data_IF_169523802860
#
_entry.id   IF_169523802860
#
_cell.length_a   1.000
_cell.length_b   1.000
_cell.length_c   1.000
_cell.angle_alpha   90.00
_cell.angle_beta   90.00
_cell.angle_gamma   90.00
#
_symmetry.space_group_name_H-M   'P 1'
#
loop_
_entity.id
_entity.type
_entity.pdbx_description
1 polymer ?
#
# COMPACT_ATOMS: atom_id res chain seq x y z
N UNK A 1 -1.29 -2.83 -24.35
CA UNK A 1 -2.01 -4.00 -23.06
C UNK A 1 -2.59 -2.94 -21.68
N UNK A 2 -3.75 -3.03 -21.14
CA UNK A 2 -3.43 -1.97 -20.15
C UNK A 2 -2.76 -2.47 -18.20
N UNK A 3 -2.07 -1.41 -17.92
CA UNK A 3 -1.06 -1.61 -16.82
C UNK A 3 -2.05 -1.67 -15.59
N UNK A 4 -2.48 -3.53 -15.16
CA UNK A 4 -3.88 -3.05 -14.58
C UNK A 4 -2.87 -4.02 -13.05
N UNK A 5 -1.47 -3.80 -13.31
CA UNK A 5 -0.84 -4.29 -11.63
C UNK A 5 -0.14 -3.24 -10.92
N UNK A 6 0.50 -3.39 -9.96
CA UNK A 6 1.05 -2.27 -8.75
C UNK A 6 2.54 -2.51 -9.22
N UNK A 7 3.50 -0.79 -9.15
CA UNK A 7 4.57 -0.68 -9.50
C UNK A 7 4.71 -0.07 -7.74
N UNK A 8 6.53 -0.61 -7.72
CA UNK A 8 7.03 -0.04 -6.33
C UNK A 8 7.81 0.18 -6.27
N UNK A 9 8.36 1.45 -5.82
CA UNK A 9 9.52 2.17 -5.81
C UNK A 9 9.36 2.92 -4.29
N UNK A 10 11.27 2.68 -3.97
CA UNK A 10 11.38 2.62 -3.05
C UNK A 10 12.76 3.83 -2.75
N UNK A 11 12.53 4.96 -2.31
CA UNK A 11 13.19 6.37 -2.04
C UNK A 11 14.28 6.43 -1.28
N UNK A 12 15.54 6.71 -1.56
CA UNK A 12 16.74 6.82 -0.10
C UNK A 12 16.63 7.84 0.75
N UNK A 13 15.31 8.72 0.62
CA UNK A 13 15.09 9.91 1.25
C UNK A 13 13.32 10.14 1.28
N UNK A 14 12.95 11.43 1.67
CA UNK A 14 11.92 11.92 2.13
C UNK A 14 10.64 12.37 1.00
N UNK A 15 11.98 12.68 -0.18
CA UNK A 15 11.85 13.11 -1.73
C UNK A 15 11.91 12.26 -2.52
N UNK A 16 10.58 12.52 -3.45
CA UNK A 16 11.10 11.67 -5.07
C UNK A 16 11.92 11.98 -5.49
N UNK A 17 13.19 13.28 -5.37
CA UNK A 17 14.04 14.34 -5.83
C UNK A 17 15.21 13.69 -4.92
N UNK A 18 15.44 13.14 -4.21
CA UNK A 18 16.38 12.62 -3.00
C UNK A 18 17.17 11.27 -4.09
N UNK A 19 18.51 11.56 -4.17
CA UNK A 19 19.43 10.54 -5.04
C UNK A 19 20.25 9.67 -4.24
N UNK A 20 20.51 8.74 -4.42
CA UNK A 20 20.86 7.26 -3.56
C UNK A 20 22.53 7.36 -4.38
N UNK A 21 22.83 7.20 -5.38
CA UNK A 21 24.03 7.12 -5.55
C UNK A 21 24.32 7.82 -6.47
N UNK A 22 25.42 8.90 -6.97
CA UNK A 22 25.54 9.14 -8.47
C UNK A 22 24.13 9.89 -8.83
N UNK A 23 23.49 9.76 -9.73
CA UNK A 23 21.87 9.89 -10.13
C UNK A 23 21.02 8.77 -10.05
N UNK A 24 21.39 7.82 -9.04
CA UNK A 24 20.04 7.06 -9.20
C UNK A 24 19.52 7.52 -8.09
N UNK A 25 18.05 7.82 -7.93
CA UNK A 25 16.90 7.84 -7.53
C UNK A 25 16.27 6.89 -6.83
N UNK A 26 16.44 5.83 -7.04
CA UNK A 26 15.53 4.54 -6.47
C UNK A 26 16.79 3.59 -5.62
N UNK A 27 16.36 3.24 -4.68
CA UNK A 27 16.78 2.30 -3.80
C UNK A 27 16.55 0.64 -4.89
N UNK A 28 15.34 0.63 -4.83
CA UNK A 28 14.62 -0.52 -5.27
C UNK A 28 13.06 -0.13 -6.23
N UNK A 29 13.16 -1.03 -6.92
CA UNK A 29 11.68 -1.12 -7.74
C UNK A 29 11.17 -1.84 -8.13
N UNK A 30 10.18 -2.83 -8.39
CA UNK A 30 9.19 -4.05 -8.36
C UNK A 30 8.14 -3.47 -9.11
N UNK A 31 7.86 -4.20 -10.32
CA UNK A 31 6.13 -4.21 -10.67
C UNK A 31 5.74 -5.63 -10.68
N UNK A 32 4.33 -5.74 -9.94
CA UNK A 32 3.44 -6.44 -9.76
C UNK A 32 2.50 -6.96 -10.44
N UNK A 33 2.61 -7.83 -10.85
CA UNK A 33 1.57 -8.91 -12.34
C UNK A 33 0.69 -9.83 -11.53
N UNK A 34 -0.34 -10.35 -11.87
CA UNK A 34 -1.56 -10.90 -11.54
C UNK A 34 -2.72 -11.11 -11.31
N UNK A 35 -3.35 -11.68 -10.35
CA UNK A 35 -4.75 -11.97 -10.13
C UNK A 35 -4.20 -10.94 -8.85
N UNK A 36 -5.64 -10.47 -8.59
CA UNK A 36 -5.57 -9.54 -7.42
C UNK A 36 -4.70 -9.54 -6.08
N UNK A 37 -5.75 -11.10 -5.48
CA UNK A 37 -5.27 -11.98 -4.52
C UNK A 37 -3.65 -11.93 -4.51
N UNK A 38 -2.66 -12.91 -5.69
CA UNK A 38 -1.61 -13.09 -5.58
C UNK A 38 -0.80 -11.58 -6.03
N UNK A 39 -1.14 -10.47 -6.39
CA UNK A 39 -0.76 -8.91 -6.23
C UNK A 39 -0.02 -8.33 -4.92
N UNK A 40 -1.67 -9.00 -4.27
CA UNK A 40 -1.67 -8.39 -2.55
C UNK A 40 -0.32 -8.74 -2.06
N UNK A 41 -0.19 -10.25 -2.14
CA UNK A 41 0.53 -11.44 -1.41
C UNK A 41 2.39 -10.62 -1.65
N UNK A 42 2.40 -10.72 -3.29
CA UNK A 42 3.64 -10.02 -3.68
C UNK A 42 3.83 -8.81 -3.28
N UNK A 43 3.06 -8.00 -3.18
CA UNK A 43 3.43 -6.80 -2.75
C UNK A 43 3.47 -6.83 -1.41
N UNK A 44 3.07 -7.06 -0.33
CA UNK A 44 3.09 -7.37 0.71
C UNK A 44 4.42 -7.81 0.97
N UNK A 45 4.83 -8.96 0.44
CA UNK A 45 5.88 -9.77 0.99
C UNK A 45 7.26 -8.87 0.51
N UNK A 46 7.31 -7.86 -0.26
CA UNK A 46 8.09 -6.97 -1.01
C UNK A 46 8.29 -6.26 -0.14
N UNK A 47 7.26 -5.20 0.19
CA UNK A 47 7.40 -4.50 0.90
C UNK A 47 8.23 -5.10 2.93
N UNK A 48 7.69 -5.97 3.35
CA UNK A 48 8.24 -6.77 4.41
C UNK A 48 9.82 -6.90 4.23
N UNK A 49 9.76 -7.56 3.24
CA UNK A 49 11.29 -7.94 3.06
C UNK A 49 12.15 -6.18 2.38
N UNK A 50 11.95 -5.14 2.29
CA UNK A 50 12.67 -3.80 1.88
C UNK A 50 12.50 -3.44 3.24
N UNK A 51 11.49 -3.26 4.11
CA UNK A 51 11.23 -2.04 5.40
C UNK A 51 11.73 -2.95 6.72
N UNK A 52 12.03 -4.24 6.74
CA UNK A 52 12.77 -4.95 7.55
C UNK A 52 11.69 -6.19 8.33
N UNK A 53 12.71 -7.13 8.16
CA UNK A 53 11.58 -8.38 9.00
C UNK A 53 11.78 -8.55 10.57
N UNK A 54 12.50 -8.23 10.85
CA UNK A 54 12.77 -8.15 12.47
C UNK A 54 11.89 -7.28 13.18
N UNK A 55 11.36 -6.22 12.72
CA UNK A 55 9.98 -5.40 13.11
C UNK A 55 9.82 -4.37 12.33
N UNK A 56 8.59 -4.72 11.51
CA UNK A 56 8.16 -4.08 10.73
C UNK A 56 7.55 -2.97 10.93
N UNK A 57 8.39 -1.50 10.38
CA UNK A 57 7.54 -0.26 10.78
C UNK A 57 6.07 0.02 10.67
N UNK A 58 5.27 -0.79 9.71
CA UNK A 58 4.14 -0.64 9.63
C UNK A 58 3.44 -2.23 10.07
N UNK A 59 2.30 -2.48 10.65
CA UNK A 59 1.77 -4.13 10.51
C UNK A 59 1.05 -4.34 9.30
N UNK A 60 1.73 -5.64 8.80
CA UNK A 60 1.17 -6.33 7.61
C UNK A 60 -0.35 -5.91 7.41
N UNK A 61 -1.02 -6.28 8.34
CA UNK A 61 -2.66 -6.19 7.97
C UNK A 61 -2.48 -4.67 7.35
N UNK A 62 -1.92 -3.58 7.96
CA UNK A 62 -2.22 -2.26 7.53
C UNK A 62 -2.03 -1.99 5.67
N UNK A 63 -1.11 -2.92 5.94
CA UNK A 63 -0.45 -2.82 4.09
C UNK A 63 -1.27 -3.54 3.28
N UNK A 64 -1.75 -4.73 3.88
CA UNK A 64 -2.79 -5.66 2.95
C UNK A 64 -3.87 -4.89 2.58
N UNK A 65 -4.68 -4.37 3.50
CA UNK A 65 -5.86 -3.75 3.17
C UNK A 65 -5.44 -2.62 2.59
N UNK A 66 -4.44 -1.48 2.71
CA UNK A 66 -4.78 -0.70 2.10
C UNK A 66 -4.34 -1.11 0.50
N UNK A 67 -3.78 -2.12 0.01
CA UNK A 67 -3.32 -2.57 -1.15
C UNK A 67 -4.53 -3.18 -2.08
N UNK A 68 -5.04 -3.86 -0.77
CA UNK A 68 -6.36 -4.19 -1.12
C UNK A 68 -7.39 -3.56 -1.84
N UNK A 69 -8.23 -2.50 -0.93
CA UNK A 69 -8.66 -0.84 -1.24
C UNK A 69 -7.99 -0.03 -2.39
N UNK A 70 -6.85 -0.19 -2.42
CA UNK A 70 -5.96 0.78 -4.12
C UNK A 70 -6.39 -0.15 -5.23
N UNK A 71 -6.46 -1.50 -5.00
CA UNK A 71 -6.60 -2.37 -6.53
C UNK A 71 -8.42 -2.48 -6.42
N UNK A 72 -9.50 -2.82 -5.25
CA UNK A 72 -10.71 -2.73 -5.35
C UNK A 72 -11.47 -1.43 -5.73
N UNK A 73 -11.02 -0.63 -5.14
CA UNK A 73 -11.54 0.69 -5.74
C UNK A 73 -10.67 1.53 -6.70
N UNK A 74 -9.81 1.10 -7.50
CA UNK A 74 -9.13 1.54 -8.25
C UNK A 74 -10.44 2.17 -9.82
N UNK A 75 -9.89 2.80 -10.64
CA UNK A 75 -10.58 3.10 -11.86
C UNK A 75 -9.98 2.29 -13.09
N UNK A 76 -11.42 1.29 -13.46
CA UNK A 76 -10.95 0.11 -14.41
C UNK A 76 -11.41 0.84 -16.03
N UNK A 77 -11.43 1.78 -15.79
CA UNK A 77 -12.56 2.82 -17.71
C UNK A 77 -11.20 2.51 -17.79
N UNK A 78 -11.63 2.73 -19.54
CA UNK A 78 -10.48 3.49 -20.77
C UNK A 78 -9.41 3.90 -20.16
N UNK A 79 -9.70 5.33 -19.64
CA UNK A 79 -9.03 6.34 -19.11
C UNK A 79 -8.15 5.87 -18.69
N UNK A 80 -8.33 5.01 -17.39
CA UNK A 80 -7.06 4.88 -16.29
C UNK A 80 -6.13 3.59 -16.94
N UNK A 81 -6.62 2.91 -17.69
CA UNK A 81 -5.73 1.53 -18.22
C UNK A 81 -4.20 1.87 -18.39
N UNK A 82 -4.06 2.94 -18.78
CA UNK A 82 -2.76 3.35 -18.95
C UNK A 82 -1.71 3.78 -17.43
N UNK A 83 -2.32 3.64 -16.22
CA UNK A 83 -1.77 4.09 -14.63
C UNK A 83 -1.81 2.83 -14.37
N UNK A 84 -0.89 2.43 -13.34
CA UNK A 84 -0.34 1.29 -12.92
C UNK A 84 -0.80 2.01 -10.99
N UNK A 85 -1.53 0.86 -10.13
CA UNK A 85 -1.37 1.39 -8.63
C UNK A 85 0.43 1.81 -8.61
N UNK A 86 0.50 2.73 -7.55
CA UNK A 86 1.92 3.16 -7.19
C UNK A 86 1.99 3.27 -5.69
N UNK A 87 3.12 2.79 -5.77
CA UNK A 87 3.23 2.25 -4.30
C UNK A 87 4.86 2.88 -3.81
N UNK A 88 4.69 3.97 -3.11
CA UNK A 88 6.32 4.95 -2.98
C UNK A 88 6.86 4.62 -1.77
N UNK A 89 7.56 4.45 -1.88
CA UNK A 89 8.17 3.82 -0.26
C UNK A 89 9.24 4.96 0.17
N UNK A 90 8.99 5.97 1.32
CA UNK A 90 9.95 6.33 1.57
C UNK A 90 10.50 6.38 3.20
N UNK A 91 11.47 7.04 3.46
CA UNK A 91 12.34 6.93 5.07
C UNK A 91 10.93 7.01 6.11
N UNK A 92 10.18 7.98 6.27
CA UNK A 92 9.39 8.33 7.13
C UNK A 92 7.91 8.08 6.80
N UNK A 93 7.64 7.45 5.74
CA UNK A 93 6.41 7.24 5.38
C UNK A 93 6.42 6.06 3.50
N UNK A 94 5.04 5.70 3.99
CA UNK A 94 4.40 5.03 2.79
C UNK A 94 3.58 5.56 1.72
N UNK A 95 3.55 5.66 1.10
CA UNK A 95 2.43 6.29 -0.10
C UNK A 95 1.45 5.40 -1.04
N UNK A 96 0.44 5.34 -0.80
CA UNK A 96 -0.10 4.09 -2.22
C UNK A 96 -1.30 5.47 -2.66
N UNK A 97 -1.57 5.01 -4.66
CA UNK A 97 -1.85 5.74 -4.84
C UNK A 97 -2.50 4.98 -6.01
N UNK A 98 -3.73 5.30 -5.86
CA UNK A 98 -4.40 4.33 -7.26
C UNK A 98 -5.28 5.41 -8.10
N UNK A 99 -5.59 5.22 -9.25
CA UNK A 99 -6.06 5.75 -10.78
C UNK A 99 -7.55 5.74 -10.20
N UNK A 100 -8.06 7.31 -9.96
CA UNK A 100 -9.44 7.01 -9.63
C UNK A 100 -9.71 8.18 -8.12
N UNK A 101 -10.54 8.69 -7.99
CA UNK A 101 -10.73 9.44 -6.87
C UNK A 101 -11.59 8.78 -6.05
N UNK A 102 -11.94 9.63 -4.98
CA UNK A 102 -13.26 8.73 -4.44
C UNK A 102 -14.83 8.63 -5.06
N UNK A 103 -15.16 7.69 -4.77
CA UNK A 103 -16.68 7.12 -5.71
C UNK A 103 -17.67 7.48 -5.20
N UNK A 104 -18.44 8.15 -5.83
CA UNK A 104 -20.11 8.06 -5.23
C UNK A 104 -20.23 9.54 -4.04
N UNK A 105 -20.73 9.00 -3.25
CA UNK A 105 -20.71 9.90 -1.98
C UNK A 105 -19.84 10.14 -0.92
N UNK A 106 -19.08 9.00 -1.05
CA UNK A 106 -17.86 8.74 -0.34
C UNK A 106 -17.06 10.21 -0.01
N UNK A 107 -17.25 11.02 1.08
CA UNK A 107 -15.78 12.02 1.45
C UNK A 107 -14.47 11.17 2.43
N UNK A 108 -13.82 12.24 2.25
CA UNK A 108 -12.82 12.11 4.23
C UNK A 108 -13.35 11.90 5.02
N UNK A 109 -14.51 12.55 5.58
CA UNK A 109 -15.08 12.27 6.45
C UNK A 109 -16.18 11.05 6.92
N UNK A 110 -16.24 10.22 5.48
CA UNK A 110 -17.52 9.36 5.29
C UNK A 110 -16.28 8.37 5.76
N UNK A 111 -15.26 8.29 5.37
CA UNK A 111 -14.37 6.90 5.60
C UNK A 111 -13.27 7.13 6.89
N UNK A 112 -13.45 8.25 7.47
CA UNK A 112 -13.12 7.91 9.02
C UNK A 112 -14.24 8.24 9.82
N UNK A 113 -15.54 7.94 9.53
CA UNK A 113 -16.14 7.55 10.24
C UNK A 113 -17.35 6.35 10.23
N UNK A 114 -18.25 5.67 10.79
CA UNK A 114 -19.38 4.71 10.46
C UNK A 114 -20.62 5.27 10.66
N UNK A 115 -21.35 5.13 9.70
CA UNK A 115 -22.49 5.32 9.04
C UNK A 115 -23.38 6.12 10.54
N UNK A 116 -24.15 7.45 10.00
CA UNK A 116 -24.77 7.87 11.51
C UNK A 116 -25.93 6.97 11.92
N UNK A 117 -26.44 6.41 11.17
CA UNK A 117 -28.21 5.47 11.50
C UNK A 117 -27.41 4.67 12.16
N UNK A 118 -26.56 3.76 11.79
CA UNK A 118 -26.34 2.59 11.71
C UNK A 118 -25.37 1.24 12.31
N UNK A 119 -24.60 2.70 12.51
CA UNK A 119 -22.96 2.50 13.07
C UNK A 119 -22.02 1.24 12.15
N UNK A 120 -23.19 1.30 11.05
CA UNK A 120 -22.40 0.21 9.85
C UNK A 120 -21.64 1.20 9.05
N UNK A 121 -20.32 0.90 8.29
CA UNK A 121 -19.30 1.72 8.04
C UNK A 121 -20.36 1.66 6.03
N UNK A 122 -20.17 3.18 5.70
CA UNK A 122 -21.22 3.19 4.58
C UNK A 122 -19.88 3.11 3.20
N UNK A 123 -20.72 1.86 2.48
CA UNK A 123 -19.65 1.45 1.72
C UNK A 123 -20.62 1.95 -0.06
N UNK A 124 -19.85 2.71 -0.87
CA UNK A 124 -20.15 3.16 -2.00
C UNK A 124 -18.57 2.66 -2.77
N UNK A 125 -19.02 1.35 -3.34
CA UNK A 125 -17.99 0.95 -4.74
C UNK A 125 -17.63 1.51 -6.08
N UNK A 126 -16.91 1.78 -6.66
CA UNK A 126 -16.85 1.96 -8.26
C UNK A 126 -17.14 0.45 -8.65
N UNK A 127 -16.71 -0.47 -8.35
CA UNK A 127 -16.55 -1.65 -8.60
C UNK A 127 -16.79 -2.92 -8.13
N UNK A 128 -18.73 -2.56 -8.37
CA UNK A 128 -19.60 -3.32 -7.29
C UNK A 128 -18.95 -4.69 -7.57
N UNK A 129 -19.28 -5.33 -8.88
CA UNK A 129 -19.13 -6.83 -9.12
C UNK A 129 -17.71 -7.59 -8.55
N UNK A 130 -16.69 -6.44 -8.87
CA UNK A 130 -15.23 -7.02 -8.43
C UNK A 130 -15.16 -7.00 -6.79
N UNK A 131 -15.75 -6.38 -6.35
CA UNK A 131 -15.93 -6.38 -4.80
C UNK A 131 -16.48 -7.30 -4.22
N UNK A 132 -17.63 -7.47 -4.51
CA UNK A 132 -18.86 -9.25 -4.36
C UNK A 132 -17.42 -10.35 -4.37
N UNK A 133 -17.15 -10.35 -5.69
CA UNK A 133 -16.22 -11.54 -5.63
C UNK A 133 -14.83 -11.60 -4.75
N UNK A 134 -14.46 -10.43 -4.44
CA UNK A 134 -13.54 -10.40 -3.43
C UNK A 134 -13.76 -10.86 -2.59
N UNK A 135 -14.94 -11.00 -1.91
CA UNK A 135 -15.57 -11.08 -0.42
C UNK A 135 -15.63 -12.57 -0.12
N UNK A 136 -15.73 -13.57 -1.33
CA UNK A 136 -15.56 -14.77 -1.73
C UNK A 136 -13.87 -15.26 -1.81
N UNK A 137 -13.30 -14.40 -2.62
CA UNK A 137 -12.09 -14.51 -2.77
C UNK A 137 -11.11 -15.04 -2.24
N UNK A 138 -10.35 -16.29 -1.87
CA UNK A 138 -9.34 -16.76 -0.71
C UNK A 138 -8.17 -15.87 -1.66
N UNK A 139 -7.18 -15.68 -0.56
CA UNK A 139 -5.65 -15.17 -0.61
C UNK A 139 -4.73 -16.41 -0.89
N UNK A 140 -3.97 -16.30 -1.57
CA UNK A 140 -2.82 -18.11 -1.75
C UNK A 140 -2.46 -18.68 0.08
N UNK A 141 -2.81 -17.75 0.38
CA UNK A 141 -2.09 -18.08 2.19
C UNK A 141 -3.09 -18.46 3.05
N UNK A 142 -4.53 -18.52 2.64
CA UNK A 142 -5.67 -18.55 3.25
C UNK A 142 -6.15 -17.37 3.72
N UNK A 143 -7.44 -17.30 4.17
CA UNK A 143 -8.50 -16.02 4.53
C UNK A 143 -8.96 -15.72 3.51
N UNK A 144 -9.80 -14.30 3.00
CA UNK A 144 -10.38 -13.58 1.86
C UNK A 144 -9.94 -12.32 2.05
N UNK A 145 -9.92 -11.92 0.62
CA UNK A 145 -9.32 -10.44 0.36
C UNK A 145 -10.27 -9.64 1.18
N UNK A 146 -11.61 -9.54 1.07
CA UNK A 146 -12.30 -8.48 1.78
C UNK A 146 -13.37 -8.99 2.42
N UNK A 147 -13.64 -10.15 3.45
CA UNK A 147 -14.08 -10.84 4.45
C UNK A 147 -15.43 -10.21 4.84
N UNK A 148 -15.45 -9.05 5.12
CA UNK A 148 -16.28 -8.22 5.63
C UNK A 148 -16.63 -7.19 5.00
N UNK A 149 -16.84 -7.02 3.94
CA UNK A 149 -17.70 -5.36 3.03
C UNK A 149 -17.30 -4.43 3.43
N UNK A 150 -16.53 -3.68 3.46
CA UNK A 150 -16.54 -2.11 3.00
C UNK A 150 -16.33 -1.35 4.58
N UNK A 151 -15.59 -1.95 5.45
CA UNK A 151 -14.55 -1.88 6.74
C UNK A 151 -13.03 -1.97 6.98
N UNK A 152 -12.53 -2.01 5.18
CA UNK A 152 -11.11 -2.01 5.68
C UNK A 152 -10.77 -0.71 5.88
N UNK A 153 -10.85 0.55 5.86
CA UNK A 153 -10.58 1.69 5.82
C UNK A 153 -10.75 1.77 7.62
N UNK A 154 -11.51 1.37 8.30
CA UNK A 154 -11.80 0.94 10.01
C UNK A 154 -10.47 0.13 10.60
N UNK A 155 -10.66 -0.72 9.67
CA UNK A 155 -9.57 -1.77 10.53
C UNK A 155 -8.01 -1.05 9.76
N UNK A 156 -7.71 -0.87 9.36
CA UNK A 156 -6.35 0.01 8.98
C UNK A 156 -6.25 1.52 10.07
N UNK A 157 -7.13 1.77 10.61
CA UNK A 157 -7.52 2.97 11.66
C UNK A 157 -7.03 2.24 12.87
N UNK A 158 -8.08 1.00 13.12
CA UNK A 158 -7.88 0.17 13.99
C UNK A 158 -6.29 -0.38 14.74
N UNK A 159 -5.66 -1.20 13.68
CA UNK A 159 -4.52 -1.40 13.86
C UNK A 159 -3.16 -0.63 13.58
N UNK A 160 -3.56 0.54 13.12
CA UNK A 160 -2.64 2.04 13.41
C UNK A 160 -2.76 2.22 14.58
N UNK A 161 -3.58 2.21 15.27
CA UNK A 161 -3.81 2.78 16.89
C UNK A 161 -3.59 1.90 17.65
N UNK A 162 -3.62 0.57 17.69
CA UNK A 162 -2.90 -0.45 18.42
C UNK A 162 -1.32 -0.47 18.23
N UNK A 163 -0.39 -0.02 16.96
CA UNK A 163 0.76 -0.23 16.79
C UNK A 163 1.33 0.67 17.41
N UNK A 164 0.61 2.25 18.04
CA UNK A 164 1.04 3.33 18.17
C UNK A 164 1.67 4.37 17.01
N UNK A 165 0.98 3.95 16.08
CA UNK A 165 1.27 4.65 14.70
C UNK A 165 0.29 5.86 14.53
N UNK A 166 0.21 6.96 14.02
CA UNK A 166 0.03 8.32 13.56
C UNK A 166 -1.54 7.94 12.44
N UNK A 167 -2.43 8.28 12.30
CA UNK A 167 -3.94 8.09 11.50
C UNK A 167 -3.26 8.53 10.21
N UNK A 168 -3.81 7.13 8.91
CA UNK A 168 -3.19 7.73 7.55
C UNK A 168 -3.99 8.83 7.76
N UNK A 169 -3.37 9.52 6.86
CA UNK A 169 -4.01 10.86 6.00
C UNK A 169 -4.34 9.91 4.52
N UNK A 170 -5.08 11.29 3.93
CA UNK A 170 -5.88 10.68 2.89
C UNK A 170 -5.79 12.31 1.94
N UNK A 171 -5.24 11.93 0.63
CA UNK A 171 -5.10 13.20 -0.38
C UNK A 171 -6.27 11.89 -1.77
N UNK A 172 -7.46 13.37 -2.01
CA UNK A 172 -8.27 13.06 -3.22
C UNK A 172 -8.16 13.84 -4.60
N UNK A 173 -8.02 13.42 -5.57
CA UNK A 173 -7.50 14.60 -6.29
C UNK A 173 -8.54 13.67 -7.70
N UNK A 174 -8.85 15.10 -8.50
CA UNK A 174 -9.80 14.71 -9.54
C UNK A 174 -9.58 12.56 -10.35
N UNK A 175 -8.63 12.38 -10.65
CA UNK A 175 -7.97 11.84 -11.02
C UNK A 175 -7.32 10.05 -10.37
N UNK A 176 -7.11 10.48 -8.83
CA UNK A 176 -6.41 9.43 -8.30
C UNK A 176 -6.80 9.73 -6.60
N UNK A 177 -6.21 8.89 -5.90
CA UNK A 177 -6.76 8.90 -4.44
C UNK A 177 -5.22 8.25 -3.83
N UNK A 178 -4.78 8.79 -2.45
CA UNK A 178 -3.60 8.62 -2.25
C UNK A 178 -3.82 8.46 -0.64
N UNK A 179 -3.29 7.36 -0.36
CA UNK A 179 -2.98 6.93 1.03
C UNK A 179 -2.19 7.28 1.75
N UNK A 180 -1.28 7.76 2.64
CA UNK A 180 -0.31 7.95 3.20
C UNK A 180 0.00 7.62 4.95
N UNK A 181 0.87 6.74 5.38
CA UNK A 181 0.78 6.00 6.47
C UNK A 181 2.56 6.22 6.56
N UNK A 182 2.34 7.60 8.09
CA UNK A 182 3.54 7.34 8.30
C UNK A 182 4.26 6.12 9.16
N UNK A 183 5.55 6.26 9.19
CA UNK A 183 6.61 5.34 10.27
C UNK A 183 6.55 5.61 11.24
N UNK A 184 6.18 4.49 12.01
CA UNK A 184 5.98 4.54 13.65
C UNK A 184 7.32 5.56 14.19
N UNK A 185 7.48 6.37 14.71
CA UNK A 185 8.66 6.93 15.63
C UNK A 185 8.97 6.14 16.33
N UNK A 186 10.02 5.12 16.24
CA UNK A 186 10.57 4.85 17.30
C UNK A 186 11.49 5.77 18.35
N UNK A 187 11.26 6.48 19.55
CA UNK A 187 12.27 7.16 19.91
C UNK A 187 13.73 6.01 20.29
N UNK A 188 14.29 6.46 19.22
CA UNK A 188 15.70 6.12 19.24
C UNK A 188 16.42 6.37 17.80
N UNK A 189 17.38 7.45 17.89
CA UNK A 189 17.82 7.72 16.78
C UNK A 189 18.23 6.66 15.73
N UNK A 190 17.63 6.69 14.70
CA UNK A 190 18.03 6.26 13.47
C UNK A 190 18.22 6.96 12.51
N UNK A 191 19.38 7.58 12.29
CA UNK A 191 19.77 8.14 10.87
C UNK A 191 18.93 8.11 9.76
N UNK A 192 18.84 9.08 8.87
CA UNK A 192 18.09 8.42 7.31
C UNK A 192 18.75 7.33 6.71
N UNK A 193 20.04 7.31 7.24
CA UNK A 193 21.21 6.31 6.27
C UNK A 193 21.14 4.97 7.29
N UNK A 194 20.41 4.82 7.95
CA UNK A 194 20.06 3.67 8.99
C UNK A 194 19.45 2.80 8.32
N UNK A 195 18.57 3.19 7.35
CA UNK A 195 17.28 2.74 6.39
C UNK A 195 17.68 1.90 5.22
N UNK A 196 18.37 3.07 4.86
CA UNK A 196 19.20 2.51 3.39
C UNK A 196 20.30 1.83 3.62
N UNK A 197 21.37 1.73 4.64
CA UNK A 197 21.67 0.70 5.25
C UNK A 197 21.47 -0.86 4.93
N UNK A 198 19.84 -0.62 5.65
CA UNK A 198 19.28 -1.92 6.08
C UNK A 198 18.74 -2.51 4.56
N UNK A 199 18.14 -2.02 3.84
CA UNK A 199 17.43 -2.11 2.78
C UNK A 199 19.04 -2.59 1.89
N UNK A 200 19.83 -1.71 1.81
CA UNK A 200 21.28 -2.56 0.93
C UNK A 200 21.51 -3.50 1.23
N UNK A 201 21.87 -3.89 2.39
CA UNK A 201 22.13 -5.37 3.34
C UNK A 201 21.06 -6.68 2.69
N UNK A 202 20.09 -6.19 2.97
CA UNK A 202 19.19 -7.30 2.62
C UNK A 202 19.14 -7.35 0.70
N UNK A 203 19.49 -6.54 -0.07
CA UNK A 203 19.61 -6.54 -1.50
C UNK A 203 20.48 -7.41 -1.74
N UNK A 204 22.14 -7.36 -1.01
CA UNK A 204 23.51 -7.49 -1.22
C UNK A 204 23.43 -8.80 -0.95
N UNK A 205 22.62 -9.30 0.01
CA UNK A 205 22.53 -10.63 0.28
C UNK A 205 22.12 -11.87 -0.58
N UNK A 206 20.61 -10.95 -1.43
CA UNK A 206 19.18 -11.56 -2.44
C UNK A 206 20.28 -11.80 -3.55
N UNK A 207 21.45 -10.33 -4.05
CA UNK A 207 22.53 -10.77 -5.20
C UNK A 207 22.82 -12.05 -5.41
N UNK A 208 23.73 -12.30 -4.10
CA UNK A 208 24.44 -12.94 -3.72
C UNK A 208 23.90 -14.47 -3.99
N UNK A 209 23.00 -14.87 -3.87
CA UNK A 209 22.04 -16.16 -3.71
C UNK A 209 21.63 -16.09 -4.89
N UNK A 210 21.30 -15.50 -6.01
CA UNK A 210 21.33 -14.83 -7.61
C UNK A 210 22.14 -15.55 -8.28
N UNK A 211 23.62 -15.68 -7.69
CA UNK A 211 25.00 -16.10 -8.85
C UNK A 211 25.08 -17.20 -8.45
N UNK A 212 24.69 -18.39 -7.57
CA UNK A 212 24.60 -19.78 -7.13
C UNK A 212 24.13 -20.45 -8.20
N UNK A 213 23.09 -20.48 -9.09
CA UNK A 213 22.54 -21.44 -9.64
C UNK A 213 23.22 -21.71 -11.62
#
# INVERSE_FOLDING_TARGET
YPRLGISIAVFPGTSRDDVFRGDERLVASKSVVGSIPVMIDDAVDSLMRWIGAKKPDYPPLVLREAIANALTHRDYSPDARGTQVHISVFTDRIEITNPGGLYGMVTHDVLASPHPVTGAPFVSTRNQFLFTLLESTPYPGGGFVNPEGGDGYQRIAAALREAGIEPATTRNDINTFTMTITKQRTMANSSPGDVVKAIMTVLERHSAMSVKE
#
